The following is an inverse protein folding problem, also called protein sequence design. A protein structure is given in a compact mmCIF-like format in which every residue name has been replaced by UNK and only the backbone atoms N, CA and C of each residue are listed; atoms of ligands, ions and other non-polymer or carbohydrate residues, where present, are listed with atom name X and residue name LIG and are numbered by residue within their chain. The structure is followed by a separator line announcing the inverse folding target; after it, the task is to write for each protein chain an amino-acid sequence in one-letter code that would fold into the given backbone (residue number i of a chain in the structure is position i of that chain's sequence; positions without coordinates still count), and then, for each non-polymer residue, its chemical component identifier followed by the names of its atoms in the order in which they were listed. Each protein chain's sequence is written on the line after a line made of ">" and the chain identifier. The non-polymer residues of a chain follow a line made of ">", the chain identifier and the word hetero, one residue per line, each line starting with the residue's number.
data_IF_708092078236
#
_entry.id   IF_708092078236
#
_cell.length_a   1.000
_cell.length_b   1.000
_cell.length_c   1.000
_cell.angle_alpha   90.00
_cell.angle_beta   90.00
_cell.angle_gamma   90.00
#
_symmetry.space_group_name_H-M   'P 1'
#
loop_
_entity.id
_entity.type
_entity.pdbx_description
1 polymer ?
#
# COMPACT_ATOMS: atom_id res chain seq x y z
N UNK A 1 5.13 15.41 -20.38
CA UNK A 1 4.33 15.12 -21.94
C UNK A 1 5.05 15.98 -23.24
N UNK A 2 4.46 15.62 -24.17
CA UNK A 2 5.02 16.23 -25.99
C UNK A 2 5.21 17.66 -25.89
N UNK A 3 4.53 18.24 -25.25
CA UNK A 3 4.41 19.82 -25.33
C UNK A 3 5.64 20.38 -24.18
N UNK A 4 5.68 20.00 -22.90
CA UNK A 4 6.67 20.01 -22.41
C UNK A 4 8.00 19.81 -23.05
N UNK A 5 8.57 18.64 -23.78
CA UNK A 5 9.83 18.75 -24.17
C UNK A 5 9.22 18.72 -25.30
N UNK A 6 8.95 19.84 -26.21
CA UNK A 6 8.80 20.56 -27.22
C UNK A 6 9.42 21.90 -26.33
N UNK A 7 8.85 22.29 -25.46
CA UNK A 7 8.98 23.93 -24.95
C UNK A 7 10.63 23.70 -24.11
N UNK A 8 10.98 23.08 -23.61
CA UNK A 8 12.09 22.65 -23.31
C UNK A 8 13.33 22.37 -24.50
N UNK A 9 12.91 21.79 -24.88
CA UNK A 9 14.22 21.38 -26.18
C UNK A 9 14.62 22.46 -26.75
N UNK A 10 13.94 23.20 -27.47
CA UNK A 10 13.81 24.87 -27.91
C UNK A 10 14.47 25.84 -26.90
N UNK A 11 14.05 25.81 -25.93
CA UNK A 11 14.44 26.49 -24.71
C UNK A 11 16.05 26.47 -24.47
N UNK A 12 16.43 25.26 -24.48
CA UNK A 12 17.94 24.67 -24.23
C UNK A 12 18.30 24.78 -26.02
N UNK A 13 17.79 24.05 -26.40
CA UNK A 13 18.80 24.62 -27.52
C UNK A 13 18.75 25.74 -28.47
N UNK A 14 18.43 27.18 -27.57
CA UNK A 14 18.40 28.45 -28.21
C UNK A 14 19.79 29.12 -27.09
N UNK A 15 19.16 28.25 -25.92
CA UNK A 15 20.33 29.13 -24.94
C UNK A 15 21.76 28.28 -24.84
N UNK A 16 21.88 27.09 -25.55
CA UNK A 16 23.26 26.55 -25.59
C UNK A 16 24.10 27.24 -26.37
N UNK A 17 25.34 26.86 -26.43
CA UNK A 17 26.41 26.72 -27.63
C UNK A 17 25.99 25.81 -29.00
N UNK A 18 26.27 26.55 -29.62
CA UNK A 18 26.03 25.79 -31.27
C UNK A 18 26.61 24.02 -31.19
N UNK A 19 27.92 23.86 -30.94
CA UNK A 19 28.61 22.81 -30.68
C UNK A 19 28.35 21.89 -29.57
N UNK A 20 27.38 22.13 -28.89
CA UNK A 20 27.31 21.80 -27.60
C UNK A 20 26.39 20.42 -27.76
N UNK A 21 25.88 19.09 -27.41
CA UNK A 21 25.29 18.00 -27.79
C UNK A 21 23.90 18.37 -26.47
N UNK A 22 23.25 17.83 -26.88
CA UNK A 22 21.49 18.03 -25.97
C UNK A 22 21.42 16.42 -25.52
N UNK A 23 21.35 16.01 -24.35
CA UNK A 23 21.31 14.81 -23.77
C UNK A 23 19.73 14.90 -23.69
N UNK A 24 18.79 13.50 -23.63
CA UNK A 24 17.21 13.25 -23.14
C UNK A 24 17.41 11.63 -22.30
N UNK A 25 17.18 11.51 -21.36
CA UNK A 25 16.70 10.94 -20.54
C UNK A 25 15.63 11.12 -19.48
N UNK A 26 14.48 9.86 -19.60
CA UNK A 26 13.86 9.76 -19.81
C UNK A 26 12.86 8.28 -19.08
N UNK A 27 12.34 8.77 -17.98
CA UNK A 27 11.51 7.62 -17.12
C UNK A 27 9.90 7.30 -17.56
N UNK A 28 9.65 5.90 -18.22
CA UNK A 28 8.73 5.46 -18.01
C UNK A 28 7.51 5.37 -17.49
N UNK A 29 7.28 6.16 -16.23
CA UNK A 29 6.18 6.33 -15.20
C UNK A 29 4.86 6.55 -15.63
N UNK A 30 4.41 7.53 -16.89
CA UNK A 30 3.58 7.26 -18.08
C UNK A 30 3.15 6.57 -19.28
N UNK A 31 3.95 5.65 -18.98
CA UNK A 31 4.60 4.40 -20.49
C UNK A 31 4.60 5.55 -21.79
N UNK A 32 5.83 6.75 -21.33
CA UNK A 32 5.85 7.35 -22.96
C UNK A 32 6.93 7.71 -23.05
N UNK A 33 8.12 7.10 -22.09
CA UNK A 33 9.65 7.26 -22.65
C UNK A 33 10.02 7.45 -23.92
N UNK A 34 9.46 5.90 -24.39
CA UNK A 34 10.29 5.89 -26.15
C UNK A 34 9.07 6.68 -26.75
N UNK A 35 7.97 6.97 -26.88
CA UNK A 35 6.99 8.08 -27.87
C UNK A 35 8.15 9.61 -27.44
N UNK A 36 8.37 9.63 -26.43
CA UNK A 36 9.14 11.21 -26.46
C UNK A 36 10.21 11.43 -26.64
N UNK A 37 11.45 9.80 -26.87
CA UNK A 37 12.80 9.83 -26.93
C UNK A 37 12.39 9.66 -28.47
N UNK A 38 11.56 9.30 -29.20
CA UNK A 38 11.29 9.06 -30.92
C UNK A 38 11.04 10.77 -31.45
N UNK A 39 10.42 11.76 -30.52
CA UNK A 39 9.55 12.77 -30.78
C UNK A 39 11.13 14.22 -30.78
N UNK A 40 11.88 13.76 -29.49
CA UNK A 40 12.93 14.23 -29.31
C UNK A 40 14.07 14.02 -30.49
N UNK A 41 14.32 12.92 -30.72
CA UNK A 41 15.68 12.77 -32.57
C UNK A 41 15.02 13.31 -33.19
N UNK A 42 13.50 13.27 -33.49
CA UNK A 42 12.75 13.87 -34.69
C UNK A 42 12.99 15.91 -34.46
N UNK A 43 12.65 16.14 -33.61
CA UNK A 43 12.68 17.73 -33.50
C UNK A 43 14.27 18.31 -33.80
N UNK A 44 15.41 17.00 -33.05
CA UNK A 44 16.67 17.55 -33.68
C UNK A 44 17.37 17.27 -34.56
N UNK A 45 16.77 16.41 -35.89
CA UNK A 45 16.99 16.41 -37.08
C UNK A 45 17.48 18.18 -37.52
N UNK A 46 19.18 18.16 -38.35
CA UNK A 46 19.42 19.27 -38.69
C UNK A 46 19.38 20.70 -37.84
N UNK A 47 19.34 20.61 -36.66
CA UNK A 47 19.34 21.48 -35.54
C UNK A 47 20.27 21.04 -34.90
N UNK A 48 20.87 19.76 -33.93
CA UNK A 48 21.81 19.98 -33.11
C UNK A 48 22.00 18.28 -33.27
N UNK A 49 23.47 17.54 -32.77
CA UNK A 49 23.90 16.78 -32.40
C UNK A 49 23.13 16.03 -31.01
N UNK A 50 22.58 15.24 -30.93
CA UNK A 50 21.93 15.10 -29.37
C UNK A 50 22.34 13.14 -28.95
N UNK A 51 22.17 12.73 -27.84
CA UNK A 51 22.35 11.79 -27.45
C UNK A 51 20.97 11.54 -26.78
N UNK A 52 20.49 9.76 -26.72
CA UNK A 52 19.39 9.25 -25.82
C UNK A 52 20.32 8.47 -24.98
N UNK A 53 19.51 8.71 -23.90
CA UNK A 53 19.72 7.66 -22.77
C UNK A 53 18.65 6.68 -22.82
N UNK A 54 19.21 5.20 -23.13
CA UNK A 54 18.10 3.90 -22.89
C UNK A 54 18.94 2.96 -21.83
N UNK A 55 18.21 1.98 -22.02
CA UNK A 55 18.84 0.70 -21.20
C UNK A 55 17.87 -0.34 -21.52
N UNK A 56 18.32 -1.47 -21.41
CA UNK A 56 18.11 -3.27 -22.42
C UNK A 56 16.58 -3.54 -21.25
N UNK A 57 15.99 -4.08 -21.81
CA UNK A 57 14.52 -3.94 -21.62
C UNK A 57 14.53 -2.85 -20.29
N UNK A 58 14.34 -1.83 -20.76
CA UNK A 58 13.88 -0.63 -19.70
C UNK A 58 14.62 -0.29 -18.35
N UNK A 59 15.71 -1.84 -18.06
CA UNK A 59 16.13 -1.41 -16.70
C UNK A 59 15.87 -0.50 -16.29
N UNK A 60 15.65 0.30 -14.90
CA UNK A 60 15.89 0.95 -14.05
C UNK A 60 15.24 1.39 -13.20
N UNK A 61 15.24 2.09 -12.04
CA UNK A 61 14.22 2.61 -10.88
C UNK A 61 12.92 2.83 -11.17
N UNK A 62 12.08 1.83 -10.48
CA UNK A 62 10.76 2.08 -10.62
C UNK A 62 10.19 2.19 -11.77
N UNK A 63 9.42 2.70 -13.23
CA UNK A 63 8.96 2.30 -13.95
C UNK A 63 9.90 2.03 -14.78
N UNK A 64 11.32 1.93 -14.89
CA UNK A 64 11.92 2.19 -15.65
C UNK A 64 12.38 3.24 -16.78
N UNK A 65 13.18 2.39 -17.78
CA UNK A 65 13.53 3.86 -18.59
C UNK A 65 13.31 4.19 -19.86
N UNK A 66 13.79 4.40 -21.24
CA UNK A 66 13.60 4.03 -22.57
C UNK A 66 13.91 2.74 -22.99
N UNK A 67 13.21 2.13 -23.55
CA UNK A 67 13.89 0.53 -23.67
C UNK A 67 15.19 0.47 -24.90
N UNK A 68 16.07 0.20 -25.08
CA UNK A 68 17.36 0.13 -26.08
C UNK A 68 16.81 -0.52 -27.43
N UNK A 69 16.85 -1.47 -26.74
CA UNK A 69 15.97 -2.01 -28.42
C UNK A 69 14.78 -1.47 -29.74
N UNK A 70 13.98 -1.03 -28.67
CA UNK A 70 12.78 -0.04 -28.96
C UNK A 70 13.41 1.22 -29.93
N UNK A 71 14.54 1.80 -29.14
CA UNK A 71 15.17 2.71 -29.91
C UNK A 71 15.75 2.57 -31.30
N UNK A 72 16.79 1.47 -31.14
CA UNK A 72 17.64 1.10 -32.17
C UNK A 72 16.35 0.46 -33.12
N UNK A 73 15.80 -0.55 -33.01
CA UNK A 73 14.81 -0.81 -34.19
C UNK A 73 13.53 0.52 -34.77
N UNK A 74 13.68 1.70 -33.62
CA UNK A 74 13.56 2.93 -34.62
C UNK A 74 14.51 3.83 -35.16
N UNK A 75 15.47 4.10 -34.93
CA UNK A 75 16.59 4.31 -35.72
C UNK A 75 16.79 3.38 -36.93
N UNK A 76 16.81 1.93 -36.96
CA UNK A 76 17.26 1.14 -38.12
C UNK A 76 15.82 1.56 -39.12
N UNK A 77 14.70 1.33 -38.29
CA UNK A 77 13.53 1.97 -39.38
C UNK A 77 13.70 3.02 -40.05
N UNK A 78 13.96 4.59 -39.56
CA UNK A 78 13.65 5.48 -40.05
C UNK A 78 14.86 5.89 -40.75
N UNK A 79 16.06 5.70 -39.94
CA UNK A 79 17.20 6.24 -40.61
C UNK A 79 18.23 5.01 -41.03
N UNK A 80 18.05 4.02 -40.95
CA UNK A 80 18.95 2.89 -41.70
C UNK A 80 20.52 2.89 -41.37
N UNK A 81 20.08 2.98 -39.34
CA UNK A 81 21.25 3.30 -38.89
C UNK A 81 22.12 1.74 -38.83
N UNK A 82 21.46 0.40 -39.18
CA UNK A 82 22.04 -0.98 -39.45
C UNK A 82 22.78 -1.04 -37.52
N UNK A 83 22.02 -1.10 -36.80
CA UNK A 83 22.33 -1.24 -35.54
C UNK A 83 21.57 -3.02 -35.50
N UNK A 84 22.72 -3.71 -35.10
CA UNK A 84 21.96 -5.31 -34.94
C UNK A 84 21.28 -5.51 -33.59
N UNK A 85 20.16 -5.94 -33.86
CA UNK A 85 19.15 -5.86 -32.66
C UNK A 85 19.32 -7.12 -31.81
N UNK A 86 19.69 -8.42 -32.56
CA UNK A 86 20.30 -9.24 -32.36
C UNK A 86 21.18 -9.61 -30.46
N UNK A 87 21.89 -8.90 -31.04
CA UNK A 87 23.02 -9.01 -30.04
C UNK A 87 22.26 -8.34 -28.82
N UNK A 88 21.27 -7.39 -28.90
CA UNK A 88 20.56 -6.52 -27.41
C UNK A 88 19.84 -8.02 -27.18
N UNK A 89 18.68 -8.64 -28.03
CA UNK A 89 18.24 -9.32 -27.25
C UNK A 89 19.05 -10.42 -26.82
N UNK A 90 19.91 -11.02 -27.38
CA UNK A 90 20.92 -11.86 -26.15
C UNK A 90 21.44 -11.59 -25.22
N UNK A 91 21.56 -10.14 -24.97
CA UNK A 91 22.30 -9.32 -24.00
C UNK A 91 20.97 -9.52 -22.41
N UNK A 92 19.28 -9.50 -23.41
CA UNK A 92 18.77 -9.10 -22.38
C UNK A 92 18.16 -10.85 -21.83
N UNK A 93 18.28 -11.60 -22.31
CA UNK A 93 18.22 -13.19 -22.25
C UNK A 93 19.07 -13.74 -21.44
N UNK A 94 20.21 -13.44 -21.39
CA UNK A 94 21.26 -14.04 -20.66
C UNK A 94 21.74 -13.49 -19.69
N UNK A 95 21.50 -11.89 -19.06
CA UNK A 95 21.73 -11.49 -18.33
C UNK A 95 20.73 -10.49 -17.95
N UNK A 96 19.59 -9.53 -18.58
CA UNK A 96 19.20 -8.73 -17.97
C UNK A 96 17.81 -9.31 -17.15
N UNK A 97 17.21 -10.42 -17.61
CA UNK A 97 16.19 -11.14 -17.00
C UNK A 97 16.09 -11.80 -15.68
N UNK A 98 17.21 -12.40 -15.76
CA UNK A 98 17.74 -12.64 -14.34
C UNK A 98 17.34 -11.44 -13.27
N UNK A 99 18.27 -10.33 -13.80
CA UNK A 99 18.22 -8.91 -12.58
C UNK A 99 16.75 -8.90 -12.66
N UNK A 100 16.00 -8.86 -14.01
CA UNK A 100 14.64 -8.65 -13.73
C UNK A 100 13.56 -9.64 -12.32
N UNK A 101 13.81 -10.66 -12.55
CA UNK A 101 13.31 -11.23 -11.14
C UNK A 101 13.58 -11.01 -10.09
N UNK A 102 15.00 -10.60 -9.73
CA UNK A 102 15.71 -10.07 -8.41
C UNK A 102 15.53 -8.58 -7.99
N UNK A 103 14.98 -7.69 -9.16
CA UNK A 103 14.32 -6.31 -9.20
C UNK A 103 13.30 -6.16 -9.86
N UNK A 104 12.35 -5.97 -9.56
CA UNK A 104 11.36 -5.35 -10.38
C UNK A 104 11.66 -3.98 -10.62
N UNK A 105 11.43 -3.50 -12.43
CA UNK A 105 10.87 -2.38 -12.96
C UNK A 105 10.02 -2.72 -13.88
N UNK A 106 9.35 -1.50 -14.23
CA UNK A 106 8.06 -1.34 -14.96
C UNK A 106 6.82 -0.73 -14.70
N UNK A 107 6.00 -0.43 -15.03
CA UNK A 107 4.82 -0.02 -15.23
C UNK A 107 3.97 -0.59 -14.02
N UNK A 108 3.59 0.12 -12.81
CA UNK A 108 2.66 0.00 -11.75
C UNK A 108 2.18 1.26 -10.98
N UNK A 109 0.99 1.01 -10.27
CA UNK A 109 0.00 2.23 -10.64
C UNK A 109 0.84 3.01 -9.28
N UNK A 110 1.76 2.57 -8.12
CA UNK A 110 2.39 3.73 -7.96
C UNK A 110 3.46 4.52 -8.39
N UNK A 111 3.76 3.97 -9.62
CA UNK A 111 4.63 4.72 -10.15
C UNK A 111 3.56 5.86 -11.32
N UNK A 112 2.54 5.27 -11.92
CA UNK A 112 1.97 6.19 -12.27
C UNK A 112 1.26 7.10 -11.61
N UNK A 113 0.82 6.99 -10.34
CA UNK A 113 0.72 8.40 -9.18
C UNK A 113 1.85 9.27 -9.15
N UNK A 114 2.84 8.66 -9.32
CA UNK A 114 4.69 9.28 -9.19
C UNK A 114 4.35 10.59 -10.58
N UNK A 115 4.14 9.83 -11.88
CA UNK A 115 4.26 10.63 -13.12
C UNK A 115 3.30 11.26 -13.11
N UNK A 116 1.90 10.79 -12.84
CA UNK A 116 1.17 12.11 -12.94
C UNK A 116 0.56 13.15 -11.99
N UNK A 117 1.19 12.72 -10.98
CA UNK A 117 1.16 14.33 -9.52
C UNK A 117 2.56 14.99 -9.70
N UNK A 118 3.93 14.80 -11.05
CA UNK A 118 5.24 15.10 -10.62
C UNK A 118 5.67 14.72 -9.26
N UNK A 119 5.03 14.02 -8.69
CA UNK A 119 5.56 13.13 -7.31
C UNK A 119 7.15 12.72 -7.11
N UNK A 120 8.17 12.92 -6.16
CA UNK A 120 9.35 12.33 -6.15
C UNK A 120 8.35 10.35 -5.85
N UNK A 121 8.83 9.54 -6.13
CA UNK A 121 8.76 8.31 -5.95
C UNK A 121 8.75 7.81 -5.06
N UNK A 122 9.63 7.98 -3.76
CA UNK A 122 9.77 7.69 -2.25
C UNK A 122 8.65 8.07 -2.07
N UNK A 123 8.07 8.98 -1.81
CA UNK A 123 6.58 9.66 -1.42
C UNK A 123 6.04 8.35 -1.64
N UNK A 124 5.47 8.11 -3.11
CA UNK A 124 4.45 7.27 -3.19
C UNK A 124 5.08 5.55 -2.83
N UNK A 125 6.30 5.33 -2.60
CA UNK A 125 6.97 3.99 -1.78
C UNK A 125 6.78 4.14 -0.64
N UNK A 126 6.63 4.70 0.39
CA UNK A 126 6.28 5.08 1.79
C UNK A 126 4.84 5.13 1.74
N UNK A 127 3.67 5.69 0.89
CA UNK A 127 2.61 5.69 1.72
C UNK A 127 2.06 4.01 0.99
N UNK A 128 2.59 3.91 0.09
CA UNK A 128 2.20 2.13 -0.57
C UNK A 128 2.91 1.21 0.30
N UNK A 129 3.94 1.61 1.29
CA UNK A 129 4.30 0.19 2.53
C UNK A 129 3.13 0.93 3.62
N UNK A 130 2.57 1.70 4.00
CA UNK A 130 1.48 2.22 4.93
C UNK A 130 0.42 0.92 4.84
N UNK A 131 0.02 0.08 6.20
CA UNK A 131 -0.89 -0.22 5.59
C UNK A 131 -2.27 -0.29 5.61
N UNK A 132 -3.64 -0.41 4.96
CA UNK A 132 -4.65 -0.34 4.65
C UNK A 132 -4.48 0.47 3.56
N UNK A 133 -3.71 1.31 2.87
CA UNK A 133 -3.66 2.10 2.13
C UNK A 133 -3.64 1.81 0.95
N UNK A 134 -4.96 2.80 -0.17
CA UNK A 134 -5.61 1.89 -1.20
C UNK A 134 -4.39 2.87 -2.26
N UNK A 135 -4.33 2.57 -3.53
CA UNK A 135 -3.95 3.36 -4.90
C UNK A 135 -4.48 4.97 -4.81
N UNK A 136 -5.93 4.93 -4.59
CA UNK A 136 -6.98 5.85 -4.38
C UNK A 136 -6.75 7.03 -3.33
N UNK A 137 -6.48 6.36 -2.07
CA UNK A 137 -5.79 7.18 -0.75
C UNK A 137 -4.40 7.93 -1.16
N UNK A 138 -3.73 7.34 -1.66
CA UNK A 138 -2.59 8.01 -2.39
C UNK A 138 -2.87 8.68 -3.30
N UNK A 139 -3.62 8.82 -4.45
CA UNK A 139 -4.06 9.74 -5.43
C UNK A 139 -4.49 10.89 -4.46
N UNK A 140 -5.21 10.53 -3.58
CA UNK A 140 -5.99 11.93 -2.41
C UNK A 140 -5.38 12.45 -2.08
N UNK A 141 -4.11 12.00 -1.17
CA UNK A 141 -2.92 12.90 -0.16
C UNK A 141 -2.17 13.48 -1.41
N UNK A 142 -1.58 13.33 -2.47
CA UNK A 142 -0.95 13.80 -3.18
C UNK A 142 -1.44 15.15 -3.92
N UNK A 143 -2.63 15.05 -3.73
CA UNK A 143 -3.71 16.43 -4.12
C UNK A 143 -3.35 16.95 -2.97
N UNK A 144 -3.70 16.95 -1.69
CA UNK A 144 -3.43 17.54 -0.61
C UNK A 144 -2.18 18.59 -0.85
N UNK A 145 -0.91 17.97 -0.85
CA UNK A 145 0.29 18.50 -1.07
C UNK A 145 0.34 19.14 -1.78
N UNK A 146 1.05 20.11 -1.50
CA UNK A 146 1.37 21.37 -2.81
C UNK A 146 2.93 20.57 -3.85
N UNK A 147 2.56 21.70 -5.16
CA UNK A 147 3.43 20.70 -5.96
C UNK A 147 5.12 20.67 -5.86
N UNK A 148 5.37 21.69 -4.77
CA UNK A 148 7.01 22.01 -4.27
C UNK A 148 6.83 20.92 -3.02
N UNK A 149 6.16 20.68 -2.54
CA UNK A 149 6.61 19.61 -1.46
C UNK A 149 6.06 18.36 -2.50
N UNK A 150 5.16 17.87 -3.22
CA UNK A 150 5.17 17.02 -4.14
C UNK A 150 6.90 15.97 -4.31
N UNK A 151 7.22 17.22 -4.87
CA UNK A 151 8.34 16.82 -5.51
C UNK A 151 9.42 16.28 -4.57
N UNK A 152 9.59 16.57 -3.35
CA UNK A 152 10.24 16.28 -1.92
C UNK A 152 9.89 15.59 -1.54
N UNK A 153 11.07 14.59 -0.87
CA UNK A 153 10.53 13.63 0.10
C UNK A 153 10.70 13.52 1.46
N UNK A 154 9.63 14.03 2.47
CA UNK A 154 9.12 14.55 3.53
C UNK A 154 8.77 13.67 4.40
N UNK A 155 9.01 13.06 5.05
CA UNK A 155 8.12 11.36 5.30
C UNK A 155 7.81 12.05 6.70
N UNK A 156 7.73 13.10 7.50
CA UNK A 156 7.07 13.82 8.33
C UNK A 156 5.73 14.51 8.01
N UNK A 157 6.03 15.55 6.59
CA UNK A 157 4.73 15.96 6.47
C UNK A 157 3.68 14.72 5.63
N UNK A 158 4.53 13.86 4.91
CA UNK A 158 3.64 12.63 4.27
C UNK A 158 2.62 12.11 5.48
N UNK A 159 3.37 11.63 7.00
CA UNK A 159 2.99 11.20 7.72
C UNK A 159 1.80 11.89 8.69
N UNK A 160 2.20 12.93 8.85
CA UNK A 160 0.96 14.07 9.56
C UNK A 160 0.37 13.93 8.18
N UNK A 161 -0.21 14.25 7.02
CA UNK A 161 -1.14 14.26 6.21
C UNK A 161 -2.13 13.24 5.50
N UNK A 162 -1.09 11.79 6.27
CA UNK A 162 -1.60 10.84 6.25
C UNK A 162 -2.58 10.66 7.35
N UNK A 163 -2.55 10.74 8.51
CA UNK A 163 -3.25 10.73 9.89
C UNK A 163 -3.89 12.04 9.75
N UNK A 164 -3.77 12.83 8.78
CA UNK A 164 -5.01 14.23 8.94
C UNK A 164 -6.02 13.47 7.64
N UNK A 165 -5.69 12.81 6.55
CA UNK A 165 -6.64 11.68 6.04
C UNK A 165 -7.36 10.74 6.74
N UNK A 166 -6.63 10.04 7.57
CA UNK A 166 -7.39 8.90 8.69
C UNK A 166 -8.27 9.59 9.33
N UNK A 167 -7.94 11.17 9.54
CA UNK A 167 -8.86 11.33 11.24
C UNK A 167 -10.20 12.25 10.41
N UNK A 168 -10.76 10.95 10.21
CA UNK A 168 -12.45 11.50 9.99
C UNK A 168 -13.16 11.55 11.41
N UNK A 169 -13.28 12.69 11.98
CA UNK A 169 -13.55 12.61 13.37
C UNK A 169 -15.07 12.46 13.14
N UNK A 170 -15.66 11.45 14.08
CA UNK A 170 -17.46 11.33 14.31
C UNK A 170 -17.09 10.95 15.55
N UNK A 171 -18.61 11.78 16.01
CA UNK A 171 -19.66 11.59 17.56
C UNK A 171 -19.78 10.03 17.53
N UNK A 172 -19.21 9.51 18.49
CA UNK A 172 -18.94 8.17 19.16
C UNK A 172 -20.05 7.55 20.23
N UNK A 173 -20.19 8.53 20.96
CA UNK A 173 -20.59 8.51 22.36
C UNK A 173 -21.62 7.75 22.63
N UNK A 174 -22.27 7.59 21.87
CA UNK A 174 -23.91 6.52 21.38
C UNK A 174 -22.94 4.87 21.22
N UNK A 175 -22.45 5.05 20.20
CA UNK A 175 -21.76 3.59 20.06
C UNK A 175 -21.01 3.19 21.04
N UNK A 176 -19.88 4.36 21.65
CA UNK A 176 -19.14 3.47 23.10
C UNK A 176 -20.12 3.16 23.93
N UNK A 177 -21.42 3.96 24.38
CA UNK A 177 -22.13 3.81 25.63
C UNK A 177 -23.39 2.06 25.23
N UNK A 178 -23.69 1.81 23.80
CA UNK A 178 -24.39 1.05 23.46
C UNK A 178 -23.19 -0.31 23.49
N UNK A 179 -21.90 -0.44 23.27
CA UNK A 179 -21.36 -1.12 23.63
C UNK A 179 -20.59 -1.94 24.68
N UNK A 180 -20.35 -0.48 25.58
CA UNK A 180 -20.62 -1.04 26.98
C UNK A 180 -21.46 -1.60 27.51
N UNK A 181 -22.53 -1.37 27.35
CA UNK A 181 -23.86 -1.95 28.10
C UNK A 181 -23.94 -3.64 26.81
N UNK A 182 -23.65 -4.05 26.00
CA UNK A 182 -23.37 -5.00 25.96
C UNK A 182 -22.02 -5.80 26.18
N UNK A 183 -20.66 -5.43 26.23
CA UNK A 183 -19.81 -5.89 26.70
C UNK A 183 -19.03 -6.23 27.77
N UNK A 184 -19.45 -5.29 29.34
CA UNK A 184 -19.04 -4.55 30.44
C UNK A 184 -19.55 -6.06 31.02
N UNK A 185 -18.63 -6.19 32.14
CA UNK A 185 -18.36 -7.92 32.59
C UNK A 185 -18.57 -9.59 32.00
N UNK A 186 -18.07 -9.01 30.53
CA UNK A 186 -18.01 -10.22 30.09
C UNK A 186 -16.91 -10.26 29.58
N UNK A 187 -16.67 -11.89 29.50
CA UNK A 187 -15.50 -12.76 28.94
C UNK A 187 -15.50 -12.78 27.31
N UNK A 188 -14.58 -12.38 26.57
CA UNK A 188 -14.33 -12.13 25.41
C UNK A 188 -13.50 -12.82 25.34
N UNK A 189 -13.83 -13.56 23.75
CA UNK A 189 -12.61 -14.75 22.80
C UNK A 189 -12.44 -13.12 21.46
N UNK A 190 -11.34 -12.63 21.40
CA UNK A 190 -10.79 -11.98 20.18
C UNK A 190 -10.20 -13.16 19.31
N UNK A 191 -11.06 -13.14 18.17
CA UNK A 191 -10.43 -13.82 16.83
C UNK A 191 -9.54 -13.00 16.09
N UNK A 192 -7.98 -13.37 15.92
CA UNK A 192 -7.20 -12.44 14.96
C UNK A 192 -7.03 -13.58 13.60
N UNK A 193 -6.88 -13.00 12.18
CA UNK A 193 -7.00 -13.69 11.36
C UNK A 193 -5.45 -14.36 10.87
N UNK A 194 -4.65 -14.88 11.94
CA UNK A 194 -3.49 -15.44 11.49
C UNK A 194 -3.90 -17.09 11.71
N UNK A 195 -3.30 -17.95 11.05
CA UNK A 195 -3.17 -19.25 10.64
C UNK A 195 -3.34 -20.27 11.83
N UNK A 196 -3.19 -19.51 12.69
CA UNK A 196 -2.99 -20.57 14.33
C UNK A 196 -4.44 -20.85 14.63
N UNK A 197 -5.95 -19.89 13.87
CA UNK A 197 -6.90 -20.29 14.24
C UNK A 197 -7.44 -21.61 13.82
N UNK A 198 -6.79 -22.28 12.62
CA UNK A 198 -7.29 -23.87 12.23
C UNK A 198 -6.07 -24.34 12.88
N UNK A 199 -5.03 -24.67 13.19
CA UNK A 199 -4.27 -25.35 13.61
C UNK A 199 -4.48 -25.67 15.20
N UNK A 200 -5.26 -24.60 15.73
CA UNK A 200 -5.47 -24.69 17.19
C UNK A 200 -7.31 -24.80 17.32
N UNK A 201 -7.85 -25.64 16.41
CA UNK A 201 -9.28 -25.22 16.08
C UNK A 201 -9.63 -25.99 17.58
N UNK A 202 -9.04 -27.19 17.69
CA UNK A 202 -9.96 -27.93 18.56
C UNK A 202 -9.46 -27.39 20.00
N UNK A 203 -8.81 -26.63 20.11
CA UNK A 203 -8.33 -25.48 21.78
C UNK A 203 -9.18 -24.38 21.84
N UNK A 204 -9.73 -23.82 21.10
CA UNK A 204 -10.39 -22.78 20.39
C UNK A 204 -11.67 -22.81 21.09
N UNK A 205 -12.57 -24.37 20.21
CA UNK A 205 -13.31 -24.43 20.30
C UNK A 205 -14.21 -24.97 21.97
N UNK A 206 -12.88 -25.67 22.40
CA UNK A 206 -13.18 -26.34 24.09
C UNK A 206 -13.40 -25.10 24.70
N UNK A 207 -12.37 -24.18 24.71
CA UNK A 207 -12.72 -22.84 25.38
C UNK A 207 -14.06 -22.09 24.95
N UNK A 208 -14.23 -22.09 23.95
CA UNK A 208 -15.56 -21.38 23.78
C UNK A 208 -16.77 -22.43 24.02
N UNK A 209 -16.51 -23.67 24.48
CA UNK A 209 -17.85 -24.19 24.69
C UNK A 209 -17.57 -24.15 26.57
N UNK A 210 -16.42 -24.08 27.03
CA UNK A 210 -16.52 -24.12 29.11
C UNK A 210 -17.01 -22.71 29.60
N UNK A 211 -16.17 -21.52 28.10
CA UNK A 211 -16.60 -20.07 29.00
C UNK A 211 -17.28 -18.75 28.52
N UNK A 212 -18.45 -20.00 27.17
CA UNK A 212 -19.20 -19.13 26.73
C UNK A 212 -19.00 -17.59 26.37
N UNK A 213 -18.17 -16.78 25.86
CA UNK A 213 -17.43 -15.75 25.71
C UNK A 213 -18.24 -15.36 24.58
N UNK A 214 -18.47 -13.71 24.35
CA UNK A 214 -18.24 -12.87 23.31
C UNK A 214 -17.43 -13.24 22.48
N UNK A 215 -17.39 -13.22 21.52
CA UNK A 215 -16.72 -14.11 20.02
C UNK A 215 -16.20 -12.32 19.43
N UNK A 216 -15.56 -11.77 19.62
CA UNK A 216 -14.94 -10.63 18.30
C UNK A 216 -14.29 -10.82 17.30
N UNK A 217 -14.48 -11.00 15.89
CA UNK A 217 -13.20 -11.14 15.18
C UNK A 217 -12.79 -9.87 14.68
N UNK A 218 -11.68 -10.35 14.41
CA UNK A 218 -10.61 -9.16 13.60
C UNK A 218 -10.48 -8.78 12.26
N UNK A 219 -10.99 -8.01 11.54
CA UNK A 219 -10.78 -8.30 9.65
C UNK A 219 -10.84 -9.52 9.70
N UNK A 220 -12.07 -10.32 9.93
CA UNK A 220 -11.99 -12.05 9.42
C UNK A 220 -13.65 -11.89 9.55
N UNK A 221 -14.17 -12.60 8.94
CA UNK A 221 -15.11 -13.63 8.97
C UNK A 221 -14.84 -15.10 8.99
N UNK A 222 -15.91 -15.76 9.75
CA UNK A 222 -15.72 -17.25 9.44
C UNK A 222 -16.76 -18.04 9.86
N UNK A 223 -16.87 -19.25 9.06
CA UNK A 223 -18.00 -20.14 9.70
C UNK A 223 -17.27 -21.04 10.61
N UNK A 224 -16.29 -21.25 11.18
CA UNK A 224 -15.86 -22.12 12.17
C UNK A 224 -15.91 -21.54 13.68
N UNK A 225 -16.54 -20.24 13.81
CA UNK A 225 -17.14 -20.01 15.26
C UNK A 225 -18.32 -19.16 14.46
N UNK A 226 -18.91 -18.87 15.68
CA UNK A 226 -20.24 -18.23 16.23
C UNK A 226 -19.48 -16.57 16.22
N UNK A 227 -19.90 -15.53 15.61
CA UNK A 227 -19.12 -14.17 15.40
C UNK A 227 -20.61 -13.24 15.65
N UNK A 228 -20.22 -12.90 17.61
CA UNK A 228 -21.39 -11.88 17.59
C UNK A 228 -20.97 -10.44 16.97
N UNK A 229 -19.32 -10.18 17.13
CA UNK A 229 -19.42 -8.83 16.37
C UNK A 229 -17.55 -8.96 15.73
N UNK A 230 -17.70 -8.34 14.90
CA UNK A 230 -16.76 -7.91 13.43
C UNK A 230 -16.14 -6.42 13.53
N UNK A 231 -15.09 -6.49 13.98
CA UNK A 231 -14.28 -5.28 14.30
C UNK A 231 -13.22 -5.15 12.89
N UNK A 232 -13.60 -3.95 12.20
CA UNK A 232 -12.29 -3.36 10.86
C UNK A 232 -12.07 -2.15 11.36
N UNK A 233 -10.74 -2.32 11.30
CA UNK A 233 -10.15 -0.83 11.34
C UNK A 233 -9.26 -0.56 9.81
N UNK A 234 -9.40 -1.70 8.75
CA UNK A 234 -8.22 -1.69 7.85
C UNK A 234 -10.15 -1.55 6.35
N UNK A 235 -10.22 -0.69 5.85
CA UNK A 235 -10.71 -0.31 4.83
C UNK A 235 -11.09 -1.19 3.72
N UNK A 236 -9.70 -2.06 3.44
CA UNK A 236 -9.57 -3.40 2.46
C UNK A 236 -10.64 -4.44 3.00
N UNK A 237 -10.41 -4.96 3.66
CA UNK A 237 -10.78 -5.91 4.37
C UNK A 237 -12.33 -5.61 4.80
N UNK A 238 -12.81 -4.41 4.91
CA UNK A 238 -13.83 -3.92 5.24
C UNK A 238 -14.92 -4.42 4.11
N UNK A 239 -14.38 -3.56 2.52
CA UNK A 239 -14.78 -3.62 1.39
C UNK A 239 -14.41 -5.26 0.59
N UNK A 240 -13.76 -5.97 1.17
CA UNK A 240 -13.82 -7.09 0.88
C UNK A 240 -15.28 -8.44 1.32
N UNK A 241 -15.28 -8.60 2.91
CA UNK A 241 -15.82 -8.83 3.80
C UNK A 241 -17.54 -8.11 3.46
N UNK A 242 -17.61 -7.02 3.11
CA UNK A 242 -19.11 -6.72 3.23
C UNK A 242 -19.97 -7.20 1.57
N UNK A 243 -19.41 -8.03 0.38
CA UNK A 243 -19.80 -8.44 0.29
C UNK A 243 -20.50 -9.93 0.07
N UNK A 244 -19.48 -10.22 0.89
CA UNK A 244 -19.73 -11.70 1.03
C UNK A 244 -21.23 -12.24 2.40
N UNK A 245 -21.44 -13.23 1.89
CA UNK A 245 -22.94 -13.47 3.33
C UNK A 245 -22.46 -13.43 4.54
N UNK A 246 -21.71 -13.80 4.88
CA UNK A 246 -21.56 -13.76 6.67
C UNK A 246 -21.22 -12.30 7.36
N UNK A 247 -20.93 -11.43 5.95
CA UNK A 247 -21.25 -9.72 6.74
C UNK A 247 -22.46 -9.68 7.36
N UNK A 248 -23.62 -10.27 7.11
CA UNK A 248 -24.96 -10.24 7.76
C UNK A 248 -25.31 -10.93 8.71
N UNK A 249 -24.43 -11.89 9.37
CA UNK A 249 -24.62 -12.49 10.72
C UNK A 249 -24.72 -12.12 11.81
N UNK A 250 -23.81 -10.91 11.89
CA UNK A 250 -23.29 -10.43 12.79
C UNK A 250 -23.13 -8.95 13.39
N UNK A 251 -22.85 -8.17 14.24
CA UNK A 251 -22.96 -6.82 14.23
C UNK A 251 -21.48 -6.73 14.12
N UNK A 252 -21.43 -4.88 13.39
CA UNK A 252 -19.99 -4.96 13.21
C UNK A 252 -19.31 -3.71 13.91
N UNK A 253 -18.10 -3.56 14.45
CA UNK A 253 -17.78 -2.55 14.87
C UNK A 253 -16.84 -1.85 13.89
N UNK A 254 -16.95 -1.02 13.63
CA UNK A 254 -16.24 -0.37 12.20
C UNK A 254 -15.15 1.20 12.54
N UNK A 255 -13.91 1.70 12.96
CA UNK A 255 -12.98 2.45 12.67
C UNK A 255 -14.03 3.54 11.98
N UNK A 256 -13.65 5.19 12.11
CA UNK A 256 -14.27 6.28 11.02
C UNK A 256 -13.57 6.31 10.20
N UNK A 257 -12.29 6.21 10.18
CA UNK A 257 -11.16 5.71 9.37
C UNK A 257 -11.66 4.51 7.73
N UNK A 258 -12.38 3.74 8.21
CA UNK A 258 -13.36 2.66 7.12
C UNK A 258 -14.25 3.73 6.14
N UNK A 259 -15.38 3.58 7.49
CA UNK A 259 -16.63 4.57 6.76
C UNK A 259 -17.35 5.38 7.98
N UNK A 260 -18.18 6.42 7.74
CA UNK A 260 -18.44 7.01 8.50
C UNK A 260 -20.03 6.71 8.28
N UNK A 261 -20.62 6.11 7.32
CA UNK A 261 -22.49 6.16 7.16
C UNK A 261 -22.86 5.03 8.21
N UNK A 262 -23.68 5.34 8.82
CA UNK A 262 -24.58 4.61 9.76
C UNK A 262 -25.44 3.70 9.22
N UNK A 263 -25.56 2.74 10.01
CA UNK A 263 -26.76 1.18 9.53
C UNK A 263 -26.81 1.18 10.83
N UNK A 264 -28.12 0.39 11.06
CA UNK A 264 -28.73 0.19 12.40
C UNK A 264 -28.11 -1.22 13.12
N UNK A 265 -26.75 -2.25 12.17
CA UNK A 265 -26.36 -2.84 12.84
C UNK A 265 -24.45 -2.36 12.74
N UNK A 266 -24.09 -1.12 12.71
CA UNK A 266 -22.90 -0.78 12.58
C UNK A 266 -22.03 0.57 13.96
N UNK A 267 -21.57 0.18 14.99
CA UNK A 267 -21.00 0.75 15.11
C UNK A 267 -19.81 1.22 15.31
N UNK A 268 -19.77 3.03 14.75
CA UNK A 268 -18.61 3.54 14.33
C UNK A 268 -18.31 4.03 15.39
N UNK A 269 -16.76 3.76 15.39
CA UNK A 269 -15.85 4.35 16.62
C UNK A 269 -14.65 5.39 16.02
N UNK A 270 -14.45 6.77 16.65
CA UNK A 270 -13.84 7.48 16.29
C UNK A 270 -12.09 6.82 16.08
N UNK A 271 -11.45 7.03 15.12
CA UNK A 271 -10.51 5.87 15.06
C UNK A 271 -9.30 6.73 15.61
N UNK A 272 -9.13 8.71 15.90
CA UNK A 272 -8.53 9.01 16.98
C UNK A 272 -8.20 8.84 18.27
N UNK A 273 -9.55 8.07 18.95
CA UNK A 273 -9.48 7.52 20.12
C UNK A 273 -8.74 6.43 20.18
N UNK A 274 -8.49 5.76 19.62
CA UNK A 274 -8.07 4.26 19.60
C UNK A 274 -6.18 4.37 18.99
N UNK A 275 -5.68 5.10 17.84
CA UNK A 275 -4.54 5.56 17.19
C UNK A 275 -3.37 6.03 18.14
N UNK A 276 -2.37 5.55 18.43
CA UNK A 276 -1.28 6.38 18.53
C UNK A 276 -0.28 6.01 17.34
N UNK A 277 0.95 6.89 17.67
CA UNK A 277 1.85 7.17 16.63
C UNK A 277 3.15 7.02 17.16
N UNK A 278 4.30 6.31 16.41
CA UNK A 278 5.23 6.47 17.07
C UNK A 278 6.21 4.68 16.37
N UNK A 279 5.18 4.42 15.42
CA UNK A 279 6.01 3.24 14.82
C UNK A 279 5.70 3.07 13.48
N UNK A 280 6.58 2.76 12.42
CA UNK A 280 6.67 2.48 10.99
C UNK A 280 5.26 2.30 10.36
N UNK A 281 4.62 1.08 11.38
CA UNK A 281 3.25 0.90 10.87
C UNK A 281 2.77 1.81 11.47
N UNK A 282 0.99 2.43 10.99
CA UNK A 282 0.86 3.27 12.05
C UNK A 282 -0.01 2.65 12.75
N UNK A 283 -0.65 1.55 13.23
CA UNK A 283 -0.68 0.67 14.04
C UNK A 283 -1.56 -0.76 14.05
N UNK A 284 -1.80 -1.48 14.88
CA UNK A 284 -2.15 -2.78 14.28
C UNK A 284 -3.77 -2.79 14.64
N UNK A 285 -4.64 -3.39 13.67
CA UNK A 285 -6.06 -3.51 13.90
C UNK A 285 -6.53 -4.23 15.36
N UNK A 286 -5.91 -5.37 16.05
CA UNK A 286 -5.63 -6.32 17.01
C UNK A 286 -5.41 -5.11 18.42
N UNK A 287 -4.54 -4.42 18.30
CA UNK A 287 -3.79 -3.49 19.58
C UNK A 287 -5.00 -2.34 19.39
N UNK A 288 -5.35 -1.98 18.35
CA UNK A 288 -6.63 -1.09 18.34
C UNK A 288 -7.91 -1.71 19.10
N UNK A 289 -8.54 -2.77 19.09
CA UNK A 289 -9.35 -3.52 19.32
C UNK A 289 -9.07 -3.83 21.20
N UNK A 290 -7.90 -3.96 21.10
CA UNK A 290 -7.66 -4.11 22.58
C UNK A 290 -8.23 -2.63 23.77
N UNK A 291 -7.61 -1.71 22.90
CA UNK A 291 -7.81 -0.11 23.54
C UNK A 291 -8.88 0.01 23.56
N UNK A 292 -9.75 -0.25 22.84
CA UNK A 292 -11.34 -0.14 23.20
C UNK A 292 -12.06 -1.04 23.26
N UNK A 293 -11.69 -2.18 23.76
CA UNK A 293 -11.60 -3.37 24.76
C UNK A 293 -11.80 -2.92 26.49
N UNK A 294 -10.84 -1.94 26.48
CA UNK A 294 -10.33 -1.14 27.66
C UNK A 294 -11.64 -0.84 28.55
N UNK A 295 -11.70 -0.03 27.04
CA UNK A 295 -12.92 1.32 27.19
C UNK A 295 -14.64 0.25 27.78
N UNK A 296 -14.38 -0.53 27.45
CA UNK A 296 -15.65 -1.55 27.26
C UNK A 296 -15.73 -1.98 29.25
N UNK A 297 -15.07 -2.14 30.11
CA UNK A 297 -15.08 -2.72 31.17
C UNK A 297 -15.44 -4.23 30.91
N UNK A 298 -14.66 -4.56 30.49
CA UNK A 298 -14.52 -6.34 30.42
C UNK A 298 -14.07 -6.89 31.42
N UNK A 299 -14.75 -8.45 31.54
CA UNK A 299 -14.03 -9.22 32.71
C UNK A 299 -12.39 -9.66 32.34
N UNK A 300 -12.49 -10.26 31.05
CA UNK A 300 -11.57 -10.92 30.94
C UNK A 300 -11.28 -10.89 29.23
N UNK A 301 -10.02 -10.85 28.56
CA UNK A 301 -10.08 -11.36 26.84
C UNK A 301 -9.19 -12.05 26.82
N UNK A 302 -9.18 -12.87 26.47
CA UNK A 302 -8.88 -14.43 25.22
C UNK A 302 -8.27 -13.66 23.88
N UNK A 303 -7.39 -14.01 23.13
CA UNK A 303 -6.87 -13.89 21.99
C UNK A 303 -6.16 -15.22 21.22
N UNK A 304 -6.91 -15.77 20.04
CA UNK A 304 -6.50 -16.42 18.78
C UNK A 304 -6.16 -15.88 17.55
N UNK A 305 -4.84 -16.75 17.23
CA UNK A 305 -4.50 -15.98 15.68
C UNK A 305 -3.74 -14.49 16.03
N UNK A 306 -2.93 -14.60 17.01
CA UNK A 306 -2.37 -13.43 16.92
C UNK A 306 -0.46 -13.62 16.94
N UNK A 307 -0.80 -14.13 15.35
CA UNK A 307 0.72 -14.95 14.76
C UNK A 307 1.85 -14.24 14.66
N UNK A 308 1.46 -13.02 14.39
CA UNK A 308 2.61 -11.91 13.95
C UNK A 308 2.63 -12.53 12.37
N UNK A 309 4.17 -11.95 11.42
CA UNK A 309 4.12 -12.04 10.09
C UNK A 309 5.42 -13.39 9.87
N UNK A 310 5.11 -14.43 9.01
CA UNK A 310 6.40 -14.80 9.18
C UNK A 310 7.37 -14.88 7.71
N UNK A 311 8.49 -14.96 7.87
CA UNK A 311 9.89 -14.88 7.06
C UNK A 311 9.63 -15.72 5.93
N UNK A 312 8.80 -16.97 6.15
CA UNK A 312 9.34 -17.93 4.96
C UNK A 312 7.76 -17.80 4.30
N UNK A 313 7.96 -17.54 2.64
CA UNK A 313 6.89 -17.84 1.58
C UNK A 313 6.01 -18.76 1.65
N UNK A 314 6.18 -20.04 2.29
CA UNK A 314 5.82 -21.43 1.94
C UNK A 314 4.71 -21.21 3.50
N UNK A 315 5.01 -20.50 4.71
CA UNK A 315 3.76 -20.31 5.45
C UNK A 315 2.63 -19.47 5.16
N UNK A 316 1.51 -19.56 5.22
CA UNK A 316 0.72 -18.56 5.13
C UNK A 316 0.61 -17.70 6.61
N UNK A 317 0.41 -16.37 6.40
CA UNK A 317 0.46 -15.43 7.26
C UNK A 317 -1.02 -15.78 7.40
N UNK A 318 -1.67 -15.72 6.59
CA UNK A 318 -3.36 -15.37 7.45
C UNK A 318 -4.45 -16.48 7.07
N UNK A 319 -5.73 -16.91 7.60
CA UNK A 319 -5.92 -18.21 7.66
C UNK A 319 -6.88 -18.23 5.97
N UNK A 320 -6.60 -16.97 5.61
CA UNK A 320 -7.80 -16.96 4.22
C UNK A 320 -6.44 -16.70 3.29
N UNK A 321 -6.41 -17.22 2.39
CA UNK A 321 -5.07 -16.61 1.35
C UNK A 321 -5.96 -15.21 0.56
N UNK A 322 -6.60 -15.44 0.34
CA UNK A 322 -6.94 -13.93 -0.04
C UNK A 322 -7.03 -12.87 0.72
N UNK A 323 -6.81 -12.96 1.70
CA UNK A 323 -5.63 -11.94 2.52
C UNK A 323 -4.85 -11.57 2.50
N UNK A 324 -3.34 -12.70 1.83
CA UNK A 324 -2.36 -12.58 1.44
C UNK A 324 -2.42 -11.28 0.42
N UNK A 325 -3.08 -11.27 -0.29
CA UNK A 325 -3.23 -10.22 -1.70
C UNK A 325 -3.26 -8.97 -0.95
N UNK A 326 -4.03 -8.34 0.30
CA UNK A 326 -4.01 -7.49 0.76
C UNK A 326 -2.68 -6.97 1.33
N UNK A 327 -1.77 -7.62 1.54
CA UNK A 327 -0.69 -7.36 2.68
C UNK A 327 0.08 -6.45 2.00
N UNK A 328 0.64 -5.45 2.41
CA UNK A 328 2.18 -4.50 1.77
C UNK A 328 2.82 -5.40 2.21
N UNK A 329 3.49 -4.66 1.02
CA UNK A 329 5.07 -5.76 1.16
C UNK A 329 6.04 -5.66 2.26
N UNK A 330 5.58 -5.19 3.54
CA UNK A 330 6.90 -5.01 4.77
C UNK A 330 7.45 -5.71 5.17
N UNK A 331 8.90 -5.92 5.87
CA UNK A 331 9.61 -6.56 6.15
C UNK A 331 8.72 -7.25 7.41
N UNK A 332 8.88 -8.48 7.08
CA UNK A 332 8.12 -9.31 8.72
C UNK A 332 8.88 -8.94 9.92
N UNK A 333 10.17 -8.85 9.95
CA UNK A 333 11.21 -8.55 11.02
C UNK A 333 10.54 -7.31 11.73
N UNK A 334 10.73 -6.44 10.85
CA UNK A 334 10.28 -4.54 11.32
C UNK A 334 8.52 -4.85 11.43
N UNK A 335 7.82 -5.51 11.00
CA UNK A 335 6.54 -5.46 11.48
C UNK A 335 5.91 -6.21 12.37
N UNK A 336 7.06 -7.24 12.66
CA UNK A 336 6.71 -8.09 14.22
C UNK A 336 7.23 -7.42 15.51
N UNK A 337 8.89 -6.39 15.19
CA UNK A 337 9.16 -5.46 16.47
C UNK A 337 8.23 -4.48 16.75
N UNK A 338 7.45 -3.81 15.26
CA UNK A 338 6.75 -2.86 15.99
C UNK A 338 5.24 -3.49 16.56
N UNK A 339 4.63 -4.32 16.38
CA UNK A 339 3.74 -5.05 16.92
C UNK A 339 4.19 -5.46 18.22
N UNK A 340 5.14 -5.93 18.67
CA UNK A 340 5.79 -6.06 19.80
C UNK A 340 6.11 -4.93 20.74
N UNK A 341 5.74 -3.83 20.09
CA UNK A 341 6.26 -2.53 20.73
C UNK A 341 5.22 -1.66 21.20
N UNK A 342 4.25 -2.08 20.33
CA UNK A 342 2.80 -1.69 20.22
C UNK A 342 1.97 -2.36 21.38
N UNK A 343 2.33 -3.97 21.50
CA UNK A 343 1.99 -4.75 22.58
C UNK A 343 2.47 -4.02 24.10
N UNK A 344 3.79 -3.64 24.26
CA UNK A 344 4.44 -3.31 25.16
C UNK A 344 3.99 -1.94 25.80
N UNK A 345 3.67 -1.08 24.99
CA UNK A 345 3.14 0.06 25.01
C UNK A 345 1.89 -0.01 25.60
N UNK A 346 0.94 -1.19 24.89
CA UNK A 346 -0.41 -1.37 25.71
C UNK A 346 -0.49 -1.77 26.85
N UNK A 347 0.39 -2.80 27.07
CA UNK A 347 0.28 -3.31 28.57
C UNK A 347 0.61 -2.10 29.88
N UNK A 348 1.89 -0.76 29.15
CA UNK A 348 2.41 0.39 30.02
C UNK A 348 0.90 1.10 30.88
N UNK A 349 0.02 1.05 29.67
CA UNK A 349 -1.07 2.14 29.73
C UNK A 349 -2.25 1.55 30.33
#
# INVERSE_FOLDING_TARGET
>A
YREDLQRVFYLVHHNLWANAKIGFHSHNNLQMSFALSQDFIDMSQGLRDIVVDSTMAGMGRGAGNTNTELVMQYMNRKFNSGYDIDIVLDLIDNYIDGFHNSYEWGYSIPYFLAGSHSAHVNNISYLSAKAGIASRDINFLLNRLDPVERKRYDYSLLEKTYLDYQNTHCEDDSAIASLQNALSGKDILVLLPGHTIKTCQGQIQHFYKEKNPIVISVNLLTDCYPIDFAYFSNKNRYQYWRNEAAFNKCKKIVTSNVTTRKDDNLFIIDFLRLVKCGWEQLDNSGVLLLRLLDLMNVNSISIAGFDGYSHNSENPNYVEKAMEKTRNTLNAEEANKDIKSMLVDYKNT
#
